data_IF_268567642503
#
_entry.id   IF_268567642503
#
_cell.length_a   1.000
_cell.length_b   1.000
_cell.length_c   1.000
_cell.angle_alpha   90.00
_cell.angle_beta   90.00
_cell.angle_gamma   90.00
#
_symmetry.space_group_name_H-M   'P 1'
#
loop_
_entity.id
_entity.type
_entity.pdbx_description
1 polymer ?
#
# COMPACT_ATOMS: atom_id res chain seq x y z
N UNK A 1 -17.88 -7.83 19.08
CA UNK A 1 -18.04 -8.09 17.90
C UNK A 1 -17.82 -6.75 16.86
N UNK A 2 -17.32 -5.57 17.52
CA UNK A 2 -16.48 -4.43 16.77
C UNK A 2 -15.60 -4.89 16.06
N UNK A 3 -14.44 -5.32 16.28
CA UNK A 3 -12.87 -5.45 15.72
C UNK A 3 -12.75 -5.31 14.39
N UNK A 4 -13.64 -7.11 13.92
CA UNK A 4 -13.26 -7.60 12.36
C UNK A 4 -14.13 -6.45 11.18
N UNK A 5 -15.02 -5.66 11.45
CA UNK A 5 -15.89 -4.75 10.89
C UNK A 5 -14.80 -3.59 10.53
N UNK A 6 -14.04 -2.78 11.84
CA UNK A 6 -13.14 -1.66 11.69
C UNK A 6 -11.96 -2.81 10.65
N UNK A 7 -11.48 -3.91 10.56
CA UNK A 7 -10.67 -4.17 9.55
C UNK A 7 -10.97 -4.06 8.53
N UNK A 8 -11.76 -4.71 7.74
CA UNK A 8 -12.67 -5.04 6.75
C UNK A 8 -12.96 -3.22 6.35
N UNK A 9 -13.16 -2.93 6.95
CA UNK A 9 -13.64 -1.40 6.54
C UNK A 9 -12.74 -0.54 6.11
N UNK A 10 -11.44 -0.67 7.06
CA UNK A 10 -9.80 -0.53 6.55
C UNK A 10 -9.13 -1.12 5.21
N UNK A 11 -9.41 -2.27 5.14
CA UNK A 11 -9.18 -3.03 3.80
C UNK A 11 -9.85 -2.28 2.49
N UNK A 12 -11.25 -2.00 2.65
CA UNK A 12 -11.99 -1.77 2.11
C UNK A 12 -11.64 -0.25 1.49
N UNK A 13 -10.87 0.82 2.38
CA UNK A 13 -10.52 1.97 2.48
C UNK A 13 -9.40 1.95 1.78
N UNK A 14 -8.43 1.09 1.55
CA UNK A 14 -7.07 0.82 1.34
C UNK A 14 -7.34 0.15 -0.43
N UNK A 15 -7.91 -0.70 -0.71
CA UNK A 15 -8.84 -1.02 -2.17
C UNK A 15 -9.39 0.49 -2.91
N UNK A 16 -10.25 0.92 -2.04
CA UNK A 16 -10.70 2.81 -2.90
C UNK A 16 -9.79 3.42 -2.90
N UNK A 17 -8.48 3.16 -2.09
CA UNK A 17 -7.33 4.24 -3.00
C UNK A 17 -6.73 3.43 -4.01
N UNK A 18 -6.05 2.52 -3.99
CA UNK A 18 -5.54 1.67 -5.33
C UNK A 18 -6.51 1.73 -6.47
N UNK A 19 -7.78 1.54 -6.32
CA UNK A 19 -8.71 1.49 -7.12
C UNK A 19 -9.59 2.20 -7.45
N UNK A 20 -9.36 3.81 -7.44
CA UNK A 20 -11.12 4.46 -7.45
C UNK A 20 -11.74 4.80 -8.37
N UNK A 21 -11.96 4.03 -9.58
CA UNK A 21 -12.44 4.06 -10.95
C UNK A 21 -13.64 2.71 -10.87
N UNK A 22 -13.02 1.53 -10.08
CA UNK A 22 -13.84 0.71 -10.24
C UNK A 22 -14.86 0.60 -9.36
N UNK A 23 -16.29 0.19 -9.08
CA UNK A 23 -17.48 -0.16 -8.03
C UNK A 23 -16.93 -1.15 -7.16
N UNK A 24 -16.29 -0.58 -6.51
CA UNK A 24 -15.99 -1.87 -4.96
C UNK A 24 -17.02 -2.66 -4.63
N UNK A 25 -18.53 -2.79 -4.83
CA UNK A 25 -19.31 -3.52 -4.96
C UNK A 25 -18.96 -4.92 -5.44
N UNK A 26 -18.23 -4.60 -6.28
CA UNK A 26 -17.99 -6.16 -7.40
C UNK A 26 -16.84 -6.64 -7.53
N UNK A 27 -15.33 -5.91 -6.39
CA UNK A 27 -14.44 -6.38 -6.25
C UNK A 27 -14.62 -7.58 -5.70
N UNK A 28 -14.01 -8.67 -6.17
CA UNK A 28 -14.08 -9.69 -5.66
C UNK A 28 -13.96 -9.94 -4.47
N UNK A 29 -12.89 -9.43 -4.12
CA UNK A 29 -12.18 -9.48 -2.52
C UNK A 29 -12.61 -9.13 -1.80
N UNK A 30 -14.00 -7.70 -1.68
CA UNK A 30 -14.81 -7.62 -0.80
C UNK A 30 -15.90 -7.94 -0.59
N UNK A 31 -16.32 -8.36 -1.67
CA UNK A 31 -17.67 -9.35 -1.47
C UNK A 31 -17.19 -10.54 -0.64
N UNK A 32 -15.88 -11.34 -1.35
CA UNK A 32 -15.40 -12.41 -0.72
C UNK A 32 -15.34 -12.46 1.38
N UNK A 33 -14.91 -10.90 1.25
CA UNK A 33 -14.50 -11.02 2.96
C UNK A 33 -15.71 -10.50 3.59
N UNK A 34 -16.55 -9.68 3.00
CA UNK A 34 -18.10 -8.88 3.82
C UNK A 34 -18.74 -10.51 3.84
N UNK A 35 -19.21 -11.85 3.10
CA UNK A 35 -19.81 -13.05 3.32
C UNK A 35 -19.09 -13.67 3.93
N UNK A 36 -17.73 -13.68 4.45
CA UNK A 36 -16.77 -14.43 5.23
C UNK A 36 -17.60 -13.93 6.85
N UNK A 37 -16.77 -12.69 7.08
CA UNK A 37 -17.26 -11.77 7.91
C UNK A 37 -18.96 -12.18 8.46
N UNK A 38 -19.92 -12.43 7.84
CA UNK A 38 -21.17 -12.93 7.80
C UNK A 38 -21.44 -13.88 8.36
N UNK A 39 -20.77 -15.18 7.70
CA UNK A 39 -20.74 -16.45 7.88
C UNK A 39 -20.16 -16.60 9.25
N UNK A 40 -19.08 -15.55 9.80
CA UNK A 40 -18.67 -16.12 11.36
C UNK A 40 -19.47 -15.45 12.31
N UNK A 41 -20.27 -14.10 11.79
CA UNK A 41 -20.90 -13.68 13.03
C UNK A 41 -21.98 -14.12 14.21
N UNK A 42 -22.98 -15.35 13.69
CA UNK A 42 -23.62 -15.53 14.91
C UNK A 42 -23.41 -17.21 15.10
N UNK A 43 -22.06 -17.70 15.36
CA UNK A 43 -21.62 -19.06 16.17
C UNK A 43 -21.30 -18.33 17.87
N UNK A 44 -22.43 -18.47 18.21
CA UNK A 44 -22.55 -18.16 20.06
C UNK A 44 -22.61 -19.33 20.52
N UNK A 45 -21.22 -19.80 21.08
CA UNK A 45 -21.25 -20.18 22.23
C UNK A 45 -19.85 -20.79 22.99
N UNK A 46 -18.64 -20.15 22.24
CA UNK A 46 -17.84 -19.70 22.46
C UNK A 46 -16.78 -19.08 21.45
N UNK A 47 -15.85 -18.08 21.70
CA UNK A 47 -15.13 -17.29 20.35
C UNK A 47 -14.46 -18.47 19.27
N UNK A 48 -15.41 -18.64 18.29
CA UNK A 48 -15.30 -19.64 17.21
C UNK A 48 -13.61 -19.17 16.59
N UNK A 49 -12.99 -20.24 16.85
CA UNK A 49 -11.33 -20.46 16.17
C UNK A 49 -11.57 -19.15 14.97
N UNK A 50 -12.31 -19.90 14.18
CA UNK A 50 -12.94 -18.96 12.60
C UNK A 50 -13.18 -17.98 12.65
N UNK A 51 -13.75 -17.13 13.47
CA UNK A 51 -13.55 -15.86 14.19
C UNK A 51 -12.21 -15.01 14.24
N UNK A 52 -11.28 -15.30 15.22
CA UNK A 52 -10.15 -15.16 15.78
C UNK A 52 -9.44 -14.96 14.57
N UNK A 53 -9.22 -16.16 13.46
CA UNK A 53 -8.20 -16.69 12.19
C UNK A 53 -8.78 -15.58 11.70
N UNK A 54 -10.33 -15.01 11.17
CA UNK A 54 -10.50 -13.66 9.85
C UNK A 54 -9.97 -12.68 10.82
N UNK A 55 -10.39 -12.18 12.19
CA UNK A 55 -9.67 -11.29 12.34
C UNK A 55 -7.97 -10.80 12.09
N UNK A 56 -7.34 -12.20 12.51
CA UNK A 56 -5.70 -12.17 12.22
C UNK A 56 -5.41 -11.85 10.73
N UNK A 57 -6.17 -12.86 9.63
CA UNK A 57 -6.19 -12.96 8.50
C UNK A 57 -6.56 -11.06 7.68
N UNK A 58 -7.95 -10.70 8.30
CA UNK A 58 -7.72 -9.23 8.33
C UNK A 58 -7.12 -8.60 8.55
N UNK A 59 -6.30 -8.37 9.75
CA UNK A 59 -5.29 -7.49 10.42
C UNK A 59 -4.10 -7.68 9.22
N UNK A 60 -3.71 -8.98 9.16
CA UNK A 60 -2.36 -8.93 7.83
C UNK A 60 -2.42 -8.50 6.46
N UNK A 61 -3.71 -8.51 6.31
CA UNK A 61 -4.23 -8.04 4.72
C UNK A 61 -4.14 -6.68 4.91
N UNK A 62 -4.87 -5.81 6.08
CA UNK A 62 -4.66 -4.42 5.96
C UNK A 62 -3.19 -4.03 6.01
N UNK A 63 -2.00 -4.30 6.64
CA UNK A 63 -1.19 -3.88 7.06
C UNK A 63 -0.48 -3.96 5.71
N UNK A 64 -0.45 -5.03 4.80
CA UNK A 64 -0.07 -5.48 3.49
C UNK A 64 -0.29 -4.25 2.66
N UNK A 65 -1.46 -4.46 2.32
CA UNK A 65 -2.22 -3.32 1.29
C UNK A 65 -1.71 -1.69 1.45
N UNK A 66 -1.94 -1.52 2.96
CA UNK A 66 -1.42 -0.41 3.57
C UNK A 66 0.25 0.19 3.27
N UNK A 67 0.98 -0.74 3.84
CA UNK A 67 2.73 -1.41 3.61
C UNK A 67 2.74 -1.07 2.41
N UNK A 68 2.09 -1.59 0.83
CA UNK A 68 2.15 -1.80 -0.39
C UNK A 68 2.42 -0.28 -0.82
N UNK A 69 1.23 0.14 -0.46
CA UNK A 69 0.72 1.87 -0.77
C UNK A 69 1.68 2.68 0.00
N UNK A 70 2.51 2.58 1.10
CA UNK A 70 3.27 3.83 1.83
C UNK A 70 4.57 3.30 0.86
N UNK A 71 4.64 2.19 0.60
CA UNK A 71 6.38 2.12 -0.36
C UNK A 71 5.99 2.05 -1.57
N UNK A 72 4.61 2.47 -2.67
CA UNK A 72 4.72 3.07 -3.87
C UNK A 72 4.95 4.85 -3.66
N UNK A 73 4.55 5.29 -2.69
CA UNK A 73 4.64 6.66 -2.07
C UNK A 73 6.00 7.24 -1.74
N UNK A 74 7.14 6.54 -1.43
CA UNK A 74 8.21 6.28 -1.15
C UNK A 74 9.07 6.20 -2.34
N UNK A 75 9.17 4.91 -3.07
CA UNK A 75 9.09 5.40 -4.12
C UNK A 75 8.64 6.15 -5.40
N UNK A 76 8.20 6.76 -5.34
CA UNK A 76 7.47 7.86 -6.62
C UNK A 76 8.21 9.10 -5.23
N UNK A 77 8.41 9.41 -4.50
CA UNK A 77 9.23 10.42 -3.48
C UNK A 77 10.75 10.64 -4.03
N UNK A 78 10.90 9.15 -3.80
CA UNK A 78 12.79 9.49 -3.66
C UNK A 78 13.37 8.59 -5.01
N UNK A 79 12.51 7.78 -5.85
CA UNK A 79 12.99 7.19 -7.06
C UNK A 79 12.20 7.66 -8.30
N UNK A 80 11.65 9.03 -8.09
CA UNK A 80 10.91 9.57 -9.42
C UNK A 80 11.69 9.88 -10.19
N UNK A 81 13.03 10.22 -10.15
CA UNK A 81 14.00 11.13 -11.17
C UNK A 81 15.04 10.19 -11.49
N UNK A 82 15.25 9.41 -11.01
CA UNK A 82 16.41 8.25 -11.01
C UNK A 82 17.83 8.52 -10.79
N UNK A 83 18.98 8.19 -11.16
CA UNK A 83 20.16 8.54 -10.61
C UNK A 83 20.28 10.28 -10.78
N UNK A 84 20.64 10.89 -10.01
CA UNK A 84 21.01 12.26 -10.22
C UNK A 84 22.72 12.26 -11.23
N UNK A 85 22.48 13.31 -12.73
CA UNK A 85 23.82 13.38 -13.06
C UNK A 85 25.02 13.65 -13.09
N UNK A 86 26.00 13.80 -13.04
CA UNK A 86 27.32 14.37 -12.42
C UNK A 86 27.35 15.47 -12.37
N UNK A 87 26.43 16.23 -13.49
CA UNK A 87 26.27 17.74 -13.44
C UNK A 87 25.68 18.28 -12.27
N UNK A 88 24.72 17.39 -12.26
CA UNK A 88 23.41 17.76 -11.07
C UNK A 88 23.86 17.44 -9.77
N UNK A 89 24.61 16.34 -9.24
CA UNK A 89 25.55 16.09 -8.51
C UNK A 89 26.50 16.95 -7.42
N UNK A 90 27.33 17.62 -8.44
CA UNK A 90 28.28 18.83 -8.24
C UNK A 90 27.78 19.64 -7.84
N UNK A 91 26.56 19.81 -8.60
CA UNK A 91 25.57 21.53 -8.48
C UNK A 91 25.48 21.54 -6.80
N UNK A 92 24.81 20.31 -6.24
CA UNK A 92 24.27 19.97 -4.92
C UNK A 92 25.25 20.70 -3.73
N UNK A 93 26.26 20.30 -4.07
CA UNK A 93 27.63 20.83 -3.15
C UNK A 93 27.95 21.81 -3.19
N UNK A 94 27.80 23.01 -4.71
CA UNK A 94 28.38 23.72 -4.84
C UNK A 94 29.77 24.00 -5.85
N UNK A 95 29.83 22.76 -6.18
CA UNK A 95 30.85 22.13 -7.21
C UNK A 95 30.57 22.56 -9.20
N UNK A 96 30.88 22.69 -9.71
CA UNK A 96 31.39 22.88 -11.51
C UNK A 96 31.71 21.63 -12.02
N UNK A 97 31.50 21.43 -13.32
CA UNK A 97 32.41 19.88 -13.62
C UNK A 97 33.51 20.99 -14.94
N UNK A 98 34.52 20.75 -14.56
CA UNK A 98 35.91 21.23 -15.69
C UNK A 98 35.11 21.05 -17.06
N UNK A 99 35.83 22.17 -17.96
CA UNK A 99 35.79 22.34 -19.04
C UNK A 99 36.36 20.97 -19.97
N UNK A 100 35.57 20.41 -20.97
CA UNK A 100 35.66 19.21 -21.78
C UNK A 100 37.22 19.72 -22.05
N UNK A 101 38.49 18.88 -22.13
CA UNK A 101 39.55 19.15 -22.77
C UNK A 101 39.19 19.12 -24.67
N UNK A 102 39.21 20.46 -25.13
CA UNK A 102 39.74 20.28 -27.05
C UNK A 102 40.91 20.24 -27.30
N UNK A 103 41.39 19.92 -28.02
CA UNK A 103 42.70 19.75 -28.93
C UNK A 103 43.03 20.79 -29.71
N UNK A 104 42.05 21.72 -29.49
CA UNK A 104 42.00 23.14 -30.95
C UNK A 104 41.59 24.50 -30.10
N UNK A 105 42.39 24.44 -28.82
CA UNK A 105 42.69 25.36 -27.92
C UNK A 105 43.91 25.60 -27.56
#
# INVERSE_FOLDING_TARGET
>A
NSSALYLIRGIVREIRKSQPKKPLKHHVAVRYMLSEARRHQVTEERVCQAHLELQHRASTYLCYLTSTRRSQEIEKQYHGRGERSVEESAKLVGLGLPEPYSKDK
#
